data_IF_181890909552
#
_entry.id   IF_181890909552
#
_cell.length_a   1.000
_cell.length_b   1.000
_cell.length_c   1.000
_cell.angle_alpha   90.00
_cell.angle_beta   90.00
_cell.angle_gamma   90.00
#
_symmetry.space_group_name_H-M   'P 1'
#
loop_
_entity.id
_entity.type
_entity.pdbx_description
1 polymer ?
#
# COMPACT_ATOMS: atom_id res chain seq x y z
N UNK A 1 -14.27 -10.80 34.31
CA UNK A 1 -13.00 -10.21 33.66
C UNK A 1 -13.15 -10.12 32.06
N UNK A 2 -13.22 -9.21 30.67
CA UNK A 2 -13.06 -9.79 30.00
C UNK A 2 -11.75 -9.99 29.27
N UNK A 3 -12.03 -11.21 27.72
CA UNK A 3 -10.94 -11.17 26.99
C UNK A 3 -10.73 -10.05 26.24
N UNK A 4 -9.60 -9.05 26.28
CA UNK A 4 -9.04 -8.18 25.58
C UNK A 4 -8.50 -8.01 24.46
N UNK A 5 -8.88 -8.20 22.99
CA UNK A 5 -8.22 -7.81 21.80
C UNK A 5 -7.90 -6.42 21.34
N UNK A 6 -6.29 -6.14 21.21
CA UNK A 6 -5.93 -4.76 20.89
C UNK A 6 -5.40 -5.00 19.20
N UNK A 7 -5.99 -4.63 18.14
CA UNK A 7 -5.55 -4.69 16.94
C UNK A 7 -4.66 -3.46 16.81
N UNK A 8 -3.34 -3.41 15.93
CA UNK A 8 -2.84 -2.64 15.67
C UNK A 8 -1.92 -1.85 17.20
N UNK A 9 -1.68 -2.97 18.11
CA UNK A 9 -1.15 -2.36 19.38
C UNK A 9 -0.14 -1.70 19.63
N UNK A 10 0.86 -1.64 18.36
CA UNK A 10 2.38 -0.13 18.48
C UNK A 10 1.39 1.07 18.61
N UNK A 11 0.09 1.23 18.55
CA UNK A 11 -0.47 2.38 18.31
C UNK A 11 -1.04 2.61 20.02
N UNK A 12 -1.63 2.00 20.65
CA UNK A 12 -2.09 1.62 22.11
C UNK A 12 -0.98 2.19 22.81
N UNK A 13 -0.07 2.56 22.68
CA UNK A 13 0.96 2.72 23.97
C UNK A 13 0.94 4.07 24.73
N UNK A 14 0.02 4.94 24.51
CA UNK A 14 -0.35 6.27 25.35
C UNK A 14 -0.84 6.19 26.86
N UNK A 15 -0.35 6.33 27.86
CA UNK A 15 -0.50 6.33 29.06
C UNK A 15 -2.14 5.89 29.21
N UNK A 16 -2.96 6.83 28.38
CA UNK A 16 -4.65 6.71 28.24
C UNK A 16 -5.00 5.22 27.94
N UNK A 17 -4.60 4.99 26.60
CA UNK A 17 -4.84 3.51 26.07
C UNK A 17 -4.20 2.84 27.26
N UNK A 18 -3.18 2.39 28.40
CA UNK A 18 -3.17 1.76 29.49
C UNK A 18 -4.21 1.52 30.47
N UNK A 19 -4.12 3.23 30.62
CA UNK A 19 -5.18 3.35 32.00
C UNK A 19 -6.98 2.46 31.43
N UNK A 20 -7.40 2.94 30.20
CA UNK A 20 -8.56 2.16 29.49
C UNK A 20 -8.29 0.71 29.84
N UNK A 21 -7.21 0.00 29.27
CA UNK A 21 -7.39 -1.48 29.52
C UNK A 21 -7.24 -1.62 30.92
N UNK A 22 -6.92 -0.91 31.72
CA UNK A 22 -6.83 -1.29 33.52
C UNK A 22 -8.04 -1.20 33.89
N UNK A 23 -9.01 0.09 33.38
CA UNK A 23 -10.12 0.18 34.15
C UNK A 23 -11.36 -0.93 33.32
N UNK A 24 -10.43 -1.66 31.99
CA UNK A 24 -11.72 -3.00 32.15
C UNK A 24 -11.41 -4.02 32.88
N UNK A 25 -10.12 -4.14 33.80
CA UNK A 25 -10.21 -5.37 34.45
C UNK A 25 -9.96 -6.51 33.82
N UNK A 26 -9.13 -6.90 32.60
CA UNK A 26 -9.40 -8.09 31.43
C UNK A 26 -8.35 -9.25 32.36
N UNK A 27 -8.91 -10.52 31.82
CA UNK A 27 -8.46 -11.46 32.02
C UNK A 27 -7.12 -11.88 31.32
N UNK A 28 -6.94 -11.53 30.04
CA UNK A 28 -6.14 -11.36 29.37
C UNK A 28 -6.85 -10.26 28.58
N UNK A 29 -4.63 -10.12 27.75
CA UNK A 29 -4.69 -8.69 26.59
C UNK A 29 -4.50 -9.53 25.56
N UNK A 30 -4.80 -10.04 24.35
CA UNK A 30 -3.90 -10.24 23.09
C UNK A 30 -4.03 -9.04 22.15
N UNK A 31 -2.77 -8.41 21.68
CA UNK A 31 -2.55 -7.95 20.80
C UNK A 31 -2.18 -8.54 19.56
N UNK A 32 -2.47 -7.48 18.70
CA UNK A 32 -2.17 -7.94 17.18
C UNK A 32 -1.03 -6.49 16.46
N UNK A 33 0.18 -6.96 16.19
CA UNK A 33 0.44 -5.60 15.66
C UNK A 33 1.78 -6.19 14.25
N UNK A 34 1.77 -5.52 13.59
CA UNK A 34 3.58 -5.91 13.09
C UNK A 34 4.47 -5.56 13.14
N UNK A 35 4.79 -4.80 14.04
CA UNK A 35 5.83 -3.87 14.73
C UNK A 35 5.66 -4.02 16.68
N UNK A 36 5.78 -5.22 17.20
CA UNK A 36 5.88 -5.56 18.32
C UNK A 36 7.27 -4.70 19.16
N UNK A 37 6.51 -4.17 20.34
CA UNK A 37 7.47 -2.93 21.16
C UNK A 37 8.11 -4.30 22.14
N UNK A 38 9.25 -4.28 22.76
CA UNK A 38 10.94 -4.50 23.53
C UNK A 38 9.75 -5.64 24.59
N UNK A 39 8.77 -5.57 25.38
CA UNK A 39 8.32 -6.56 26.43
C UNK A 39 7.07 -7.26 26.03
N UNK A 40 6.78 -7.28 25.03
CA UNK A 40 5.64 -8.02 24.57
C UNK A 40 6.20 -9.69 24.50
N UNK A 41 5.34 -10.68 25.25
CA UNK A 41 5.19 -11.75 25.22
C UNK A 41 4.55 -12.28 23.89
N UNK A 42 6.07 -12.45 22.85
CA UNK A 42 5.43 -13.17 21.42
C UNK A 42 4.87 -14.53 21.33
N UNK A 43 3.52 -14.84 21.29
CA UNK A 43 2.94 -16.28 21.36
C UNK A 43 3.34 -16.38 19.88
N UNK A 44 3.18 -15.92 19.14
CA UNK A 44 3.48 -16.22 17.41
C UNK A 44 3.37 -15.09 16.43
N UNK A 45 4.44 -15.55 15.61
CA UNK A 45 4.91 -14.93 14.49
C UNK A 45 4.54 -15.29 13.24
N UNK A 46 4.05 -14.48 12.45
CA UNK A 46 4.20 -14.61 10.74
C UNK A 46 4.98 -13.74 9.69
N UNK A 47 5.85 -14.58 9.34
CA UNK A 47 6.82 -14.03 8.00
C UNK A 47 6.23 -13.97 7.15
N UNK A 48 6.94 -12.99 5.88
CA UNK A 48 6.27 -12.41 5.18
C UNK A 48 6.64 -14.09 4.16
N UNK A 49 7.56 -14.69 4.20
CA UNK A 49 7.60 -15.95 3.73
C UNK A 49 6.53 -16.73 3.74
N UNK A 50 6.07 -16.89 5.32
CA UNK A 50 4.99 -17.82 5.43
C UNK A 50 3.29 -17.03 4.40
N UNK A 51 3.52 -15.60 4.41
CA UNK A 51 2.47 -15.07 3.87
C UNK A 51 2.29 -14.98 2.87
N UNK A 52 4.07 -15.19 1.75
CA UNK A 52 3.90 -15.77 0.16
C UNK A 52 3.48 -17.26 0.27
N UNK A 53 4.00 -18.33 0.76
CA UNK A 53 3.98 -19.40 0.97
C UNK A 53 2.29 -20.01 0.56
N UNK A 54 1.37 -18.80 1.51
CA UNK A 54 0.53 -18.44 1.56
C UNK A 54 -0.46 -17.84 0.37
N UNK A 55 0.56 -17.68 -0.24
CA UNK A 55 -0.02 -17.05 -1.54
C UNK A 55 -1.29 -15.64 -1.38
N UNK A 56 -0.57 -15.32 0.31
CA UNK A 56 -1.19 -14.29 0.77
C UNK A 56 -1.02 -12.63 0.22
N UNK A 57 0.36 -12.49 -0.40
CA UNK A 57 0.94 -11.50 -0.48
C UNK A 57 1.85 -11.51 -2.15
N UNK A 58 2.04 -10.70 -3.18
CA UNK A 58 2.46 -10.60 -4.21
C UNK A 58 3.97 -10.27 -3.48
N UNK A 59 5.07 -10.87 -3.92
CA UNK A 59 6.21 -10.82 -3.43
C UNK A 59 7.45 -11.65 -4.85
N UNK A 60 8.58 -11.07 -5.36
CA UNK A 60 8.88 -9.80 -4.67
C UNK A 60 8.65 -8.23 -4.65
N UNK A 61 9.35 -7.28 -4.25
CA UNK A 61 8.97 -6.36 -4.81
C UNK A 61 9.88 -5.78 -6.01
N UNK A 62 9.58 -5.56 -7.19
CA UNK A 62 10.44 -4.71 -8.30
C UNK A 62 10.52 -3.48 -8.32
N UNK A 63 12.03 -2.74 -8.06
CA UNK A 63 12.00 -1.55 -7.62
C UNK A 63 12.63 -0.98 -8.71
N UNK A 64 12.12 -0.03 -9.18
CA UNK A 64 12.53 1.31 -10.39
C UNK A 64 12.88 2.53 -9.75
N UNK A 65 13.92 2.79 -10.20
CA UNK A 65 14.37 4.01 -9.61
C UNK A 65 14.62 4.81 -10.90
N UNK A 66 14.33 6.20 -10.59
CA UNK A 66 13.93 7.12 -11.58
C UNK A 66 14.64 8.61 -11.20
N UNK A 67 15.54 9.44 -11.82
CA UNK A 67 15.89 10.44 -11.90
C UNK A 67 14.83 11.77 -11.34
N UNK A 68 13.69 11.62 -12.08
CA UNK A 68 12.38 13.01 -11.85
C UNK A 68 11.22 11.95 -11.51
N UNK A 69 10.04 13.13 -10.93
CA UNK A 69 9.43 12.55 -10.83
C UNK A 69 8.34 11.85 -11.85
N UNK A 70 8.71 12.98 -12.93
CA UNK A 70 7.92 12.68 -13.96
C UNK A 70 8.22 11.42 -14.91
N UNK A 71 9.65 10.99 -14.85
CA UNK A 71 10.24 9.67 -15.26
C UNK A 71 9.43 8.73 -14.56
N UNK A 72 9.32 8.86 -13.04
CA UNK A 72 8.87 7.95 -12.03
C UNK A 72 7.19 7.30 -12.46
N UNK A 73 6.54 8.52 -12.86
CA UNK A 73 4.92 8.23 -12.93
C UNK A 73 5.55 7.86 -14.51
N UNK A 74 6.14 7.64 -15.73
CA UNK A 74 5.80 7.27 -17.00
C UNK A 74 6.23 5.89 -16.32
N UNK A 75 7.38 5.30 -15.97
CA UNK A 75 7.69 3.86 -15.10
C UNK A 75 6.36 3.85 -14.98
N UNK A 76 5.63 4.07 -14.05
CA UNK A 76 4.79 3.38 -13.25
C UNK A 76 3.74 3.14 -14.29
N UNK A 77 2.97 4.39 -15.25
CA UNK A 77 2.27 4.00 -16.61
C UNK A 77 2.10 3.22 -17.25
N UNK A 78 3.54 2.97 -18.14
CA UNK A 78 4.08 1.82 -18.46
C UNK A 78 4.09 0.38 -18.16
N UNK A 79 4.50 0.57 -16.60
CA UNK A 79 4.07 -1.01 -15.85
C UNK A 79 2.78 -1.26 -15.63
N UNK A 80 1.74 -0.74 -15.43
CA UNK A 80 0.51 -1.29 -15.28
C UNK A 80 -0.16 -1.39 -16.50
N UNK A 81 -0.01 -0.20 -17.86
CA UNK A 81 0.09 -0.83 -18.98
C UNK A 81 0.76 -2.61 -19.62
N UNK A 82 1.44 -2.92 -19.08
CA UNK A 82 2.31 -4.32 -19.41
C UNK A 82 1.24 -4.99 -18.50
N UNK A 83 0.79 -4.71 -16.89
CA UNK A 83 0.57 -5.45 -16.51
C UNK A 83 -1.11 -5.75 -16.69
N UNK A 84 -1.63 -5.04 -17.43
CA UNK A 84 -2.88 -5.05 -17.54
C UNK A 84 -3.29 -6.31 -19.15
N UNK A 85 -2.18 -5.78 -20.15
CA UNK A 85 -2.80 -7.07 -21.07
C UNK A 85 -1.87 -8.34 -20.39
N UNK A 86 -1.35 -7.87 -19.31
CA UNK A 86 -1.09 -9.79 -18.68
C UNK A 86 -2.49 -9.88 -18.24
N UNK A 87 -3.22 -8.94 -17.68
CA UNK A 87 -4.37 -9.71 -16.62
C UNK A 87 -5.63 -9.70 -17.48
N UNK A 88 -5.48 -8.95 -18.83
CA UNK A 88 -6.62 -9.50 -19.93
C UNK A 88 -6.28 -10.93 -20.19
N UNK A 89 -5.71 -11.57 -20.06
CA UNK A 89 -5.45 -12.87 -20.74
C UNK A 89 -5.37 -13.96 -19.86
N UNK A 90 -5.34 -13.52 -18.31
CA UNK A 90 -5.27 -14.27 -17.84
C UNK A 90 -7.18 -14.59 -17.39
N UNK A 91 -7.40 -16.22 -17.62
CA UNK A 91 -8.72 -16.47 -17.38
C UNK A 91 -9.34 -16.98 -16.09
N UNK A 92 -8.62 -17.00 -14.53
CA UNK A 92 -8.68 -17.75 -13.66
C UNK A 92 -9.72 -16.50 -12.87
N UNK A 93 -9.29 -14.93 -13.29
CA UNK A 93 -10.55 -14.37 -12.50
C UNK A 93 -9.93 -12.99 -13.01
N UNK A 94 -10.81 -11.86 -12.62
CA UNK A 94 -10.91 -10.98 -13.39
C UNK A 94 -10.06 -10.02 -12.22
N UNK A 95 -8.68 -9.12 -13.43
CA UNK A 95 -7.66 -8.63 -12.78
C UNK A 95 -7.32 -7.08 -13.39
N UNK A 96 -7.67 -5.74 -12.60
CA UNK A 96 -7.41 -4.49 -13.07
C UNK A 96 -6.44 -4.43 -12.28
N UNK A 97 -5.05 -3.53 -12.92
CA UNK A 97 -3.91 -3.58 -12.18
C UNK A 97 -4.05 -2.02 -11.93
N UNK A 98 -3.84 -1.37 -10.54
CA UNK A 98 -4.43 -0.09 -10.53
C UNK A 98 -2.88 0.36 -9.39
N UNK A 99 -2.76 1.60 -10.02
CA UNK A 99 -1.23 2.08 -9.65
C UNK A 99 -1.93 3.30 -8.18
N UNK A 100 -0.78 2.46 -7.07
CA UNK A 100 -1.42 3.86 -5.91
C UNK A 100 -0.19 5.11 -6.02
N UNK A 101 -0.69 6.36 -6.54
CA UNK A 101 0.51 7.20 -6.58
C UNK A 101 0.16 8.20 -5.02
N UNK A 102 1.73 8.32 -4.70
CA UNK A 102 1.73 9.19 -3.26
C UNK A 102 2.53 10.63 -3.74
N UNK A 103 1.58 11.50 -3.91
CA UNK A 103 2.14 12.94 -3.72
C UNK A 103 2.56 13.28 -2.50
N UNK A 104 3.29 14.53 -2.81
CA UNK A 104 4.03 15.55 -1.05
C UNK A 104 2.82 16.13 -0.91
N UNK A 105 3.31 16.44 0.04
CA UNK A 105 2.46 17.85 0.85
C UNK A 105 2.39 18.74 0.45
N UNK A 106 0.89 19.40 0.78
CA UNK A 106 0.52 20.72 0.14
C UNK A 106 1.34 22.24 -0.14
N UNK A 107 2.52 21.62 0.94
CA UNK A 107 3.49 23.39 1.01
C UNK A 107 4.68 22.12 0.30
N UNK A 108 4.96 21.87 0.01
CA UNK A 108 5.82 20.73 -1.01
C UNK A 108 5.57 20.86 -2.93
N UNK A 109 6.40 21.28 -3.98
CA UNK A 109 6.31 20.78 -5.32
C UNK A 109 5.56 20.33 -5.50
N UNK A 110 5.74 19.04 -5.35
CA UNK A 110 4.56 17.77 -6.29
C UNK A 110 3.63 17.40 -5.72
N UNK A 111 2.09 18.52 -5.25
CA UNK A 111 0.90 18.42 -4.58
C UNK A 111 0.08 17.00 -5.21
N UNK A 112 -0.93 17.09 -4.96
CA UNK A 112 -2.41 16.25 -5.48
C UNK A 112 -2.67 16.95 -6.36
N UNK A 113 -2.45 18.44 -6.29
CA UNK A 113 -2.84 18.79 -8.01
C UNK A 113 -2.21 19.11 -8.70
N UNK A 114 -1.13 19.03 -9.00
CA UNK A 114 -0.03 18.90 -9.91
C UNK A 114 -0.11 17.69 -10.39
N UNK A 115 -0.16 16.56 -9.71
CA UNK A 115 0.37 15.35 -9.90
C UNK A 115 -1.01 14.99 -10.84
N UNK A 116 -2.24 14.93 -10.44
CA UNK A 116 -3.25 15.35 -10.93
C UNK A 116 -3.46 16.06 -12.43
N UNK A 117 -3.09 16.65 -12.20
CA UNK A 117 -2.78 18.06 -13.39
C UNK A 117 -2.34 17.25 -14.28
N UNK A 118 -1.28 16.90 -13.99
CA UNK A 118 0.23 16.14 -15.07
C UNK A 118 -0.51 15.04 -15.76
N UNK A 119 -1.38 14.03 -15.04
CA UNK A 119 -1.96 12.87 -15.14
C UNK A 119 -2.81 13.07 -16.59
N UNK A 120 -3.90 14.84 -16.08
CA UNK A 120 -5.00 14.60 -16.93
C UNK A 120 -4.28 15.51 -18.18
N UNK A 121 -3.53 16.33 -18.21
CA UNK A 121 -2.91 17.29 -19.01
C UNK A 121 -1.86 17.00 -20.07
N UNK A 122 -0.89 16.54 -19.41
CA UNK A 122 0.59 15.84 -19.90
C UNK A 122 0.05 14.43 -20.44
N UNK A 123 -0.75 13.49 -19.80
CA UNK A 123 -0.11 11.90 -20.07
C UNK A 123 -1.75 11.59 -20.61
N UNK A 124 -2.94 12.90 -20.38
CA UNK A 124 -4.71 12.19 -20.93
C UNK A 124 -5.45 11.17 -20.48
N UNK A 125 -4.92 10.76 -19.70
CA UNK A 125 -5.96 10.32 -18.39
C UNK A 125 -7.10 10.61 -18.35
N UNK A 126 -8.49 10.23 -18.81
CA UNK A 126 -9.52 10.43 -18.03
C UNK A 126 -9.60 10.75 -16.57
N UNK A 127 -10.37 12.33 -16.45
CA UNK A 127 -10.30 12.72 -14.83
C UNK A 127 -11.35 11.58 -13.88
N UNK A 128 -12.37 10.55 -15.04
CA UNK A 128 -13.03 9.39 -14.58
C UNK A 128 -11.94 8.33 -13.58
N UNK A 129 -10.72 8.54 -14.13
CA UNK A 129 -10.09 7.29 -13.70
C UNK A 129 -9.07 7.70 -12.61
N UNK A 130 -9.18 8.75 -11.92
CA UNK A 130 -8.23 9.02 -10.97
C UNK A 130 -9.47 9.22 -9.88
N UNK A 131 -8.80 8.98 -8.75
CA UNK A 131 -9.77 9.18 -7.12
C UNK A 131 -8.44 9.61 -6.35
N UNK A 132 -9.10 10.75 -6.05
CA UNK A 132 -7.80 11.40 -4.55
C UNK A 132 -8.55 10.62 -3.53
N UNK A 133 -7.44 10.49 -2.05
CA UNK A 133 -7.75 9.77 -1.03
C UNK A 133 -6.78 10.39 0.21
N UNK A 134 -7.03 11.29 0.32
CA UNK A 134 -6.30 11.99 1.28
C UNK A 134 -7.11 12.53 3.28
N UNK A 135 -6.65 13.28 3.97
CA UNK A 135 -7.59 13.54 5.12
C UNK A 135 -8.88 14.01 5.22
N UNK A 136 -9.21 14.78 3.84
CA UNK A 136 -10.30 15.74 3.22
C UNK A 136 -10.77 14.99 2.41
N UNK A 137 -10.26 14.67 1.57
CA UNK A 137 -11.04 13.90 0.52
C UNK A 137 -11.46 12.59 0.65
N UNK A 138 -12.13 12.07 0.25
CA UNK A 138 -12.54 10.73 0.39
C UNK A 138 -13.59 10.08 -0.86
N UNK A 139 -12.67 10.21 -2.25
CA UNK A 139 -13.06 10.21 -3.02
C UNK A 139 -13.36 8.41 -3.69
N UNK A 140 -13.16 7.64 -2.80
CA UNK A 140 -13.08 6.11 -2.63
C UNK A 140 -14.48 5.94 -1.94
N UNK A 141 -15.05 6.50 -1.01
CA UNK A 141 -16.31 6.09 -0.73
C UNK A 141 -17.15 5.64 -1.15
N UNK A 142 -17.69 4.05 -0.61
CA UNK A 142 -19.17 3.03 -1.35
C UNK A 142 -18.54 2.84 -3.07
N UNK A 143 -17.25 2.61 -3.03
CA UNK A 143 -16.11 2.43 -4.43
C UNK A 143 -16.03 1.04 -4.50
N UNK A 144 -16.29 0.05 -4.60
CA UNK A 144 -15.72 -1.36 -4.62
C UNK A 144 -14.75 -1.11 -6.31
N UNK A 145 -13.58 -1.53 -6.03
CA UNK A 145 -11.85 -0.97 -6.63
C UNK A 145 -11.96 -2.47 -7.42
N UNK A 146 -12.72 -3.72 -6.90
CA UNK A 146 -12.53 -4.81 -7.79
C UNK A 146 -14.33 -5.14 -8.73
N UNK A 147 -14.96 -4.23 -8.74
CA UNK A 147 -16.22 -4.40 -9.48
C UNK A 147 -15.43 -3.82 -10.96
N UNK A 148 -15.73 -4.79 -11.81
CA UNK A 148 -15.41 -4.26 -13.15
C UNK A 148 -15.60 -3.55 -13.54
N UNK A 149 -16.98 -2.69 -12.99
CA UNK A 149 -17.36 -1.67 -13.92
C UNK A 149 -17.20 -0.41 -13.52
N UNK A 150 -16.38 -0.63 -12.31
CA UNK A 150 -15.35 0.37 -12.08
C UNK A 150 -14.20 0.82 -13.08
N UNK A 151 -14.31 2.47 -13.21
CA UNK A 151 -13.11 2.86 -14.13
C UNK A 151 -12.12 3.31 -13.61
N UNK A 152 -12.03 3.00 -11.95
CA UNK A 152 -10.84 4.06 -11.08
C UNK A 152 -9.34 3.32 -11.23
N UNK A 153 -8.93 3.55 -12.57
CA UNK A 153 -7.24 3.16 -12.51
C UNK A 153 -6.08 3.66 -11.64
N UNK A 154 -6.04 4.70 -11.50
CA UNK A 154 -4.93 5.86 -10.43
C UNK A 154 -5.66 6.09 -8.81
N UNK A 155 -5.12 6.01 -8.03
CA UNK A 155 -5.45 6.35 -6.79
C UNK A 155 -4.30 7.26 -6.00
N UNK A 156 -4.59 8.89 -5.80
CA UNK A 156 -3.83 9.49 -5.34
C UNK A 156 -4.04 9.78 -3.88
N UNK A 157 -2.93 9.75 -3.27
CA UNK A 157 -2.75 10.10 -1.74
C UNK A 157 -1.77 10.69 -1.45
N UNK A 158 -1.61 11.39 -0.07
CA UNK A 158 -0.39 12.18 0.58
C UNK A 158 -0.16 11.34 1.41
N UNK A 159 -0.14 10.94 2.83
CA UNK A 159 -0.27 9.75 3.56
C UNK A 159 -0.58 8.98 3.41
N UNK A 160 0.31 7.48 3.90
CA UNK A 160 -0.76 6.54 3.79
C UNK A 160 -1.77 6.45 4.05
N UNK A 161 -2.76 5.90 3.40
CA UNK A 161 -4.16 5.52 3.05
C UNK A 161 -4.93 5.38 5.05
N UNK A 162 -5.41 6.03 5.45
CA UNK A 162 -5.60 5.77 7.24
C UNK A 162 -6.34 4.31 6.71
N UNK A 163 -6.23 4.13 8.11
CA UNK A 163 -6.95 2.40 8.62
C UNK A 163 -8.63 1.96 7.41
N UNK A 164 -8.34 0.83 7.04
CA UNK A 164 -10.06 0.91 6.01
C UNK A 164 -9.28 0.31 4.80
N UNK A 165 -8.64 1.27 4.20
CA UNK A 165 -8.76 1.30 2.98
C UNK A 165 -7.53 -0.52 2.47
N UNK A 166 -8.14 -1.00 1.26
CA UNK A 166 -7.61 -2.53 1.14
C UNK A 166 -8.03 -2.61 -0.58
N UNK A 167 -6.87 -2.75 -1.10
CA UNK A 167 -7.42 -3.00 -2.58
C UNK A 167 -6.24 -3.71 -3.08
N UNK A 168 -6.10 -4.96 -3.38
CA UNK A 168 -5.54 -6.24 -3.73
C UNK A 168 -5.06 -6.22 -4.93
N UNK A 169 -5.72 -5.30 -5.83
CA UNK A 169 -5.70 -4.87 -7.18
C UNK A 169 -4.28 -3.37 -7.33
N UNK A 170 -3.99 -3.50 -6.36
CA UNK A 170 -3.10 -2.30 -6.26
C UNK A 170 -1.59 -2.75 -6.67
N UNK A 171 -1.20 -2.92 -7.85
CA UNK A 171 0.09 -3.36 -8.18
C UNK A 171 1.27 -2.60 -8.46
N UNK A 172 1.01 -1.56 -8.61
CA UNK A 172 2.36 -0.48 -8.98
C UNK A 172 2.15 0.59 -7.54
N UNK A 173 3.38 0.78 -6.80
CA UNK A 173 3.32 1.80 -6.03
C UNK A 173 4.08 3.33 -6.65
N UNK A 174 4.02 4.23 -7.00
CA UNK A 174 4.60 5.19 -7.41
C UNK A 174 4.93 6.45 -6.45
N UNK A 175 5.77 6.82 -5.81
CA UNK A 175 6.16 7.78 -4.32
C UNK A 175 6.68 9.09 -5.84
N UNK A 176 6.30 9.56 -5.77
CA UNK A 176 6.79 11.48 -5.93
C UNK A 176 7.45 11.92 -4.43
N UNK A 177 6.70 11.57 -3.62
CA UNK A 177 6.80 11.90 -2.30
C UNK A 177 8.36 11.73 -1.60
N UNK A 178 9.05 12.77 -1.15
CA UNK A 178 10.75 12.69 -0.33
C UNK A 178 10.09 11.94 1.20
N UNK A 179 9.99 10.60 1.10
CA UNK A 179 9.84 9.33 2.40
C UNK A 179 11.22 9.92 2.86
N UNK A 180 10.63 10.04 4.36
CA UNK A 180 11.57 10.00 5.38
C UNK A 180 11.85 9.43 6.58
N UNK A 181 10.76 8.62 6.17
CA UNK A 181 10.77 6.81 7.41
C UNK A 181 10.58 5.51 6.98
N UNK A 182 11.53 4.70 7.33
CA UNK A 182 10.91 3.20 6.85
C UNK A 182 9.40 2.96 7.02
N UNK A 183 8.91 3.46 8.45
CA UNK A 183 7.36 3.09 8.66
C UNK A 183 6.81 3.27 7.76
N UNK A 184 6.72 4.48 7.34
CA UNK A 184 5.59 4.97 6.22
C UNK A 184 5.81 4.44 4.77
N UNK A 185 7.08 4.08 4.58
CA UNK A 185 6.78 3.19 3.21
C UNK A 185 6.69 1.97 3.31
N UNK A 186 6.76 1.20 5.14
CA UNK A 186 6.44 -0.27 5.29
C UNK A 186 4.61 -0.06 5.02
N UNK A 187 4.12 0.58 5.56
CA UNK A 187 2.77 1.00 5.58
C UNK A 187 1.99 1.06 4.20
N UNK A 188 2.32 1.76 3.52
CA UNK A 188 2.39 1.80 1.82
C UNK A 188 2.36 0.94 1.02
N UNK A 189 3.81 0.17 0.68
CA UNK A 189 3.93 -0.88 0.33
C UNK A 189 2.88 -2.15 0.85
N UNK A 190 3.03 -1.99 2.29
CA UNK A 190 2.32 -3.55 2.46
C UNK A 190 0.66 -3.68 2.25
N UNK A 191 -0.07 -2.48 1.65
CA UNK A 191 -1.25 -2.00 0.75
C UNK A 191 -1.30 -2.31 -0.30
N UNK A 192 -0.55 -2.95 -1.11
CA UNK A 192 -0.01 -3.01 -2.53
C UNK A 192 0.53 -4.50 -2.47
N UNK A 193 0.98 -5.17 -1.45
CA UNK A 193 1.37 -6.45 -1.50
C UNK A 193 0.49 -7.40 -1.49
N UNK A 194 -0.84 -6.87 -0.89
CA UNK A 194 -1.48 -7.97 -0.96
C UNK A 194 -1.79 -8.77 -2.14
N UNK A 195 -1.70 -9.97 -2.09
CA UNK A 195 -2.75 -10.84 -3.49
C UNK A 195 -4.30 -11.15 -3.65
N UNK A 196 -4.41 -10.65 -4.95
CA UNK A 196 -5.98 -10.75 -4.83
C UNK A 196 -6.19 -12.10 -5.07
N UNK A 197 -7.43 -12.26 -4.19
CA UNK A 197 -7.97 -13.91 -4.13
C UNK A 197 -7.46 -14.42 -3.42
N UNK A 198 -6.35 -13.94 -2.54
CA UNK A 198 -5.17 -14.96 -2.00
C UNK A 198 -5.11 -16.29 -2.80
N UNK A 199 -4.57 -15.79 -4.30
CA UNK A 199 -4.24 -17.03 -5.15
C UNK A 199 -3.33 -16.51 -6.06
N UNK A 200 -2.40 -17.12 -5.99
CA UNK A 200 -0.84 -17.36 -7.03
C UNK A 200 -1.66 -17.05 -8.66
N UNK A 201 -1.16 -16.05 -9.49
CA UNK A 201 -1.56 -16.57 -11.00
C UNK A 201 -0.26 -16.89 -11.58
N UNK A 202 -1.26 -17.71 -13.17
CA UNK A 202 -0.24 -18.08 -13.87
C UNK A 202 0.96 -17.39 -14.44
N UNK A 203 0.57 -16.21 -15.00
CA UNK A 203 1.51 -15.56 -14.73
C UNK A 203 2.61 -14.84 -13.93
N UNK A 204 3.99 -15.24 -13.55
CA UNK A 204 4.46 -14.56 -12.79
C UNK A 204 4.63 -13.09 -12.40
N UNK A 205 4.58 -12.07 -13.55
CA UNK A 205 4.15 -10.50 -13.43
C UNK A 205 2.76 -10.55 -12.52
N UNK A 206 2.03 -11.10 -12.67
CA UNK A 206 0.71 -10.83 -11.46
C UNK A 206 0.95 -11.39 -10.10
N UNK A 207 2.08 -12.46 -9.54
CA UNK A 207 2.81 -12.40 -8.66
C UNK A 207 3.57 -11.42 -7.64
N UNK A 208 4.15 -10.10 -8.50
CA UNK A 208 4.70 -9.46 -7.95
C UNK A 208 4.36 -7.48 -7.73
N UNK A 209 5.01 -6.74 -7.19
CA UNK A 209 4.34 -5.55 -6.53
C UNK A 209 6.13 -4.98 -7.54
N UNK A 210 5.52 -3.62 -7.73
CA UNK A 210 6.16 -2.77 -8.56
C UNK A 210 6.31 -1.54 -7.45
N UNK A 211 7.21 -1.10 -7.70
CA UNK A 211 7.63 0.19 -7.24
C UNK A 211 8.24 1.36 -7.51
N UNK A 212 7.77 2.37 -8.34
CA UNK A 212 8.66 3.62 -8.97
C UNK A 212 9.13 4.79 -8.36
N UNK A 213 10.51 5.02 -7.82
CA UNK A 213 10.89 6.24 -7.23
C UNK A 213 11.65 6.91 -7.65
N UNK A 214 11.83 8.10 -7.27
CA UNK A 214 12.56 9.33 -7.59
C UNK A 214 13.20 9.86 -6.40
N UNK A 215 13.34 8.85 -5.49
CA UNK A 215 13.66 9.17 -3.93
C UNK A 215 15.04 8.21 -3.94
N UNK A 216 16.06 8.50 -3.66
CA UNK A 216 17.40 7.63 -3.40
C UNK A 216 17.06 7.11 -1.61
N UNK A 217 16.73 7.75 -1.13
CA UNK A 217 16.31 7.44 0.36
C UNK A 217 15.38 6.60 0.84
N UNK A 218 14.33 6.44 -0.49
CA UNK A 218 13.40 5.34 -0.07
C UNK A 218 13.69 3.98 -0.59
N UNK A 219 14.54 4.09 -1.27
CA UNK A 219 15.33 2.44 -1.81
C UNK A 219 15.70 1.81 -0.32
N UNK A 220 16.64 2.56 0.52
CA UNK A 220 17.02 2.43 1.73
C UNK A 220 15.63 1.98 3.04
N UNK A 221 15.08 2.99 2.99
CA UNK A 221 13.88 2.34 3.33
C UNK A 221 13.34 0.60 2.98
N UNK A 222 12.94 0.51 1.51
CA UNK A 222 12.33 -0.35 1.13
C UNK A 222 13.18 -1.64 1.08
N UNK A 223 14.87 -1.25 1.22
CA UNK A 223 15.19 -2.47 0.96
C UNK A 223 15.49 -3.28 2.18
N UNK A 224 15.56 -2.37 3.49
CA UNK A 224 15.28 -2.37 4.66
C UNK A 224 14.29 -3.05 5.16
N UNK A 225 12.94 -2.79 4.41
CA UNK A 225 11.43 -3.66 4.65
C UNK A 225 11.78 -5.06 3.65
N UNK A 226 12.77 -5.09 3.11
CA UNK A 226 12.44 -6.33 1.96
C UNK A 226 13.67 -7.55 3.40
N UNK A 227 14.46 -6.36 3.79
CA UNK A 227 15.61 -7.66 4.32
C UNK A 227 14.81 -8.05 5.52
N UNK A 228 13.65 -7.39 6.36
CA UNK A 228 12.97 -7.63 7.17
C UNK A 228 12.13 -8.76 7.04
N UNK A 229 11.61 -8.97 5.65
CA UNK A 229 10.85 -9.80 4.95
C UNK A 229 11.27 -11.20 4.58
N UNK A 230 12.43 -11.14 4.79
CA UNK A 230 13.45 -12.42 4.13
C UNK A 230 14.04 -12.52 5.94
#
# INVERSE_FOLDING_TARGET
>A
NPLVIVDEAHQAVTGLAHEMQRRLNPSAIVEFTATPKGRSNILHSVTAQELKDEQMIKMPVVLEEHDSWQSAVNGALLKRTELEDIAKRDREAYIRPIILFQAQNKDQDVTVEVLRDHLVTVKGIPLSSIAVVTGSQRELNGIDLKDPACEIDYVITVQALKEGWDCSFAYVFCSVANISSSGDAEQLLGRVLRMPYATKRSDPALNKSYACLNSPRFQDAVKGLVDKLV
#
